data_IF_212306044855
#
_entry.id   IF_212306044855
#
_cell.length_a   1.000
_cell.length_b   1.000
_cell.length_c   1.000
_cell.angle_alpha   90.00
_cell.angle_beta   90.00
_cell.angle_gamma   90.00
#
_symmetry.space_group_name_H-M   'P 1'
#
loop_
_entity.id
_entity.type
_entity.pdbx_description
1 polymer ?
#
# COMPACT_ATOMS: atom_id res chain seq x y z
N UNK A 1 10.92 -13.51 7.02
CA UNK A 1 10.36 -12.48 6.78
C UNK A 1 8.97 -12.60 7.78
N UNK A 2 8.69 -12.35 8.58
CA UNK A 2 7.13 -12.19 9.02
C UNK A 2 6.74 -10.81 9.51
N UNK A 3 7.41 -10.10 9.28
CA UNK A 3 7.14 -8.41 9.61
C UNK A 3 6.42 -8.00 8.44
N UNK A 4 6.20 -8.10 7.30
CA UNK A 4 5.14 -7.33 6.57
C UNK A 4 3.78 -7.96 6.56
N UNK A 5 3.53 -9.12 6.28
CA UNK A 5 2.15 -9.49 6.49
C UNK A 5 1.48 -9.20 7.91
N UNK A 6 2.35 -8.89 8.97
CA UNK A 6 2.21 -9.00 10.48
C UNK A 6 1.57 -7.30 10.25
N UNK A 7 1.93 -6.43 9.43
CA UNK A 7 1.82 -4.91 9.38
C UNK A 7 0.78 -5.08 9.02
N UNK A 8 0.25 -5.76 7.88
CA UNK A 8 -1.08 -6.00 6.67
C UNK A 8 -2.45 -6.38 7.74
N UNK A 9 -1.82 -7.27 8.93
CA UNK A 9 -3.23 -7.82 9.37
C UNK A 9 -3.21 -6.40 10.79
N UNK A 10 -2.40 -6.18 10.98
CA UNK A 10 -2.48 -4.58 12.03
C UNK A 10 -3.59 -3.58 11.30
N UNK A 11 -3.22 -3.42 10.42
CA UNK A 11 -3.62 -2.16 9.64
C UNK A 11 -5.59 -3.07 9.88
N UNK A 12 -5.74 -4.05 9.50
CA UNK A 12 -7.53 -4.75 9.46
C UNK A 12 -7.95 -4.83 10.96
N UNK A 13 -7.42 -4.83 11.77
CA UNK A 13 -7.58 -4.96 13.18
C UNK A 13 -7.66 -3.89 13.16
N UNK A 14 -7.16 -2.74 13.22
CA UNK A 14 -7.03 -1.52 13.65
C UNK A 14 -8.37 -0.54 13.07
N UNK A 15 -8.71 -1.07 12.09
CA UNK A 15 -10.12 -0.88 11.28
C UNK A 15 -11.00 -1.68 12.45
N UNK A 16 -10.89 -2.55 12.70
CA UNK A 16 -12.05 -3.37 12.81
C UNK A 16 -13.07 -3.13 14.48
N UNK A 17 -11.22 -3.21 15.56
CA UNK A 17 -11.34 -3.25 16.96
C UNK A 17 -12.01 -1.29 17.04
N UNK A 18 -11.48 -0.60 17.03
CA UNK A 18 -12.04 0.97 17.35
C UNK A 18 -13.32 0.81 16.98
N UNK A 19 -13.81 0.22 15.46
CA UNK A 19 -15.34 0.47 15.34
C UNK A 19 -16.36 -0.04 16.43
N UNK A 20 -16.01 -1.65 16.70
CA UNK A 20 -16.81 -2.67 17.45
C UNK A 20 -16.72 -1.60 18.77
N UNK A 21 -15.80 -0.40 19.21
CA UNK A 21 -15.86 0.39 20.48
C UNK A 21 -16.20 1.75 19.86
N UNK A 22 -17.23 2.04 18.43
CA UNK A 22 -17.80 3.16 18.21
C UNK A 22 -17.02 3.92 17.92
N UNK A 23 -15.95 3.80 17.38
CA UNK A 23 -15.07 4.84 16.89
C UNK A 23 -15.14 4.98 15.41
N UNK A 24 -15.38 6.11 14.91
CA UNK A 24 -15.46 6.61 13.61
C UNK A 24 -13.89 6.87 12.89
N UNK A 25 -12.77 6.46 13.21
CA UNK A 25 -12.02 6.37 12.41
C UNK A 25 -11.94 5.22 11.80
N UNK A 26 -11.48 4.99 10.59
CA UNK A 26 -10.95 4.13 9.47
C UNK A 26 -9.64 3.48 9.14
N UNK A 27 -9.20 2.62 9.10
CA UNK A 27 -8.24 2.34 8.79
C UNK A 27 -8.05 1.34 7.59
N UNK A 28 -6.83 1.80 6.78
CA UNK A 28 -6.66 1.84 5.20
C UNK A 28 -4.96 0.78 4.95
N UNK A 29 -5.30 -0.14 4.48
CA UNK A 29 -3.66 -0.72 4.01
C UNK A 29 -3.30 0.04 2.64
N UNK A 30 -2.38 0.39 2.41
CA UNK A 30 -1.61 0.36 1.08
C UNK A 30 -0.10 0.00 0.98
N UNK A 31 0.14 -0.57 -0.16
CA UNK A 31 1.62 -0.62 -0.59
C UNK A 31 1.99 0.01 -1.81
N UNK A 32 2.96 0.45 -1.64
CA UNK A 32 3.60 1.21 -3.02
C UNK A 32 3.99 0.21 -4.25
N UNK A 33 4.16 -0.90 -4.25
CA UNK A 33 4.51 -2.05 -5.11
C UNK A 33 5.90 -2.24 -5.04
N UNK A 34 6.45 -2.18 -6.36
CA UNK A 34 8.06 -2.06 -6.62
C UNK A 34 8.33 -0.69 -7.13
N UNK A 35 8.67 -0.29 -5.49
CA UNK A 35 9.41 1.21 -5.61
C UNK A 35 11.18 1.56 -5.29
N UNK A 36 11.31 1.96 -6.30
CA UNK A 36 12.96 2.22 -7.16
C UNK A 36 13.27 3.72 -7.39
N UNK A 37 14.24 3.94 -6.15
CA UNK A 37 15.21 4.98 -6.39
C UNK A 37 15.94 5.60 -7.83
N UNK A 38 16.31 5.10 -8.38
CA UNK A 38 16.76 4.51 -9.67
C UNK A 38 15.59 5.48 -11.15
N UNK A 39 14.37 5.06 -10.48
CA UNK A 39 12.40 5.65 -11.30
C UNK A 39 12.25 6.76 -10.46
N UNK A 40 12.70 7.25 -9.17
CA UNK A 40 12.04 8.68 -8.95
C UNK A 40 12.95 9.87 -9.67
N UNK A 41 12.26 10.94 -9.95
CA UNK A 41 12.31 12.20 -10.28
C UNK A 41 13.27 13.35 -9.63
N UNK A 42 14.15 13.42 -9.55
CA UNK A 42 15.48 14.24 -8.67
C UNK A 42 14.33 15.66 -8.34
N UNK A 43 15.16 16.13 -7.15
CA UNK A 43 14.51 17.02 -6.13
C UNK A 43 15.21 17.33 -5.29
N UNK A 44 16.34 18.78 -6.04
CA UNK A 44 17.03 19.61 -4.98
C UNK A 44 16.23 20.23 -4.07
N UNK A 45 17.23 20.41 -3.06
CA UNK A 45 18.30 19.82 -2.73
C UNK A 45 18.62 18.73 -2.02
N UNK A 46 17.32 18.49 -1.60
CA UNK A 46 16.72 17.03 -0.92
C UNK A 46 17.61 15.38 -1.68
N UNK A 47 17.30 15.81 -2.96
CA UNK A 47 17.50 14.03 -3.65
C UNK A 47 17.85 14.47 -5.32
N UNK A 48 19.25 14.46 -5.18
CA UNK A 48 19.64 14.58 -6.89
C UNK A 48 20.16 13.05 -7.61
N UNK A 49 19.60 12.64 -8.70
CA UNK A 49 20.02 11.45 -9.24
C UNK A 49 21.22 11.57 -10.49
N UNK A 50 22.37 10.90 -10.18
CA UNK A 50 23.29 11.21 -11.54
C UNK A 50 22.73 10.69 -12.68
N UNK A 51 22.82 10.91 -13.77
CA UNK A 51 22.39 10.38 -15.03
C UNK A 51 22.67 8.74 -15.27
N UNK A 52 23.83 8.49 -14.35
CA UNK A 52 24.62 6.84 -14.28
C UNK A 52 23.24 5.75 -13.44
N UNK A 53 23.10 6.64 -12.16
CA UNK A 53 22.00 5.89 -11.44
C UNK A 53 20.86 6.20 -12.18
N UNK A 54 19.94 6.94 -13.37
CA UNK A 54 18.98 6.96 -13.66
C UNK A 54 19.05 5.74 -14.47
N UNK A 55 20.22 5.25 -15.30
CA UNK A 55 20.01 4.62 -16.77
C UNK A 55 20.53 2.90 -15.72
N UNK A 56 20.69 3.12 -14.77
CA UNK A 56 20.73 1.55 -14.17
C UNK A 56 19.69 0.89 -13.52
N UNK A 57 18.25 2.78 -13.63
CA UNK A 57 16.99 1.72 -13.18
C UNK A 57 16.08 1.45 -14.24
N UNK A 58 16.63 1.78 -15.75
CA UNK A 58 15.86 1.78 -16.65
C UNK A 58 15.03 0.11 -17.22
N UNK A 59 15.96 -0.53 -16.96
CA UNK A 59 15.64 -2.12 -17.42
C UNK A 59 14.69 -2.78 -16.63
N UNK A 60 14.39 -2.06 -14.99
CA UNK A 60 13.67 -2.65 -13.84
C UNK A 60 12.31 -1.43 -14.07
N UNK A 61 12.14 -0.33 -14.84
CA UNK A 61 10.80 0.19 -15.18
C UNK A 61 10.05 -0.18 -15.76
N UNK A 62 9.87 -1.54 -16.49
CA UNK A 62 9.31 -2.43 -17.10
C UNK A 62 8.76 -3.09 -15.99
N UNK A 63 8.71 -3.38 -14.95
CA UNK A 63 8.44 -4.49 -13.76
C UNK A 63 7.85 -3.11 -12.33
N UNK A 64 8.94 -2.42 -12.23
CA UNK A 64 8.51 -1.54 -10.97
C UNK A 64 8.79 0.02 -11.11
N UNK A 65 8.40 0.90 -10.27
CA UNK A 65 8.18 2.14 -10.45
C UNK A 65 9.00 3.68 -9.63
N UNK A 66 8.90 4.26 -9.67
CA UNK A 66 9.74 5.06 -9.44
C UNK A 66 8.58 5.20 -7.89
N UNK A 67 9.98 6.19 -6.53
CA UNK A 67 9.25 6.38 -5.26
C UNK A 67 8.00 7.71 -5.10
N UNK A 68 7.91 8.02 -6.11
CA UNK A 68 7.32 9.29 -6.41
C UNK A 68 5.65 8.71 -7.14
N UNK A 69 6.18 7.35 -8.07
CA UNK A 69 4.72 6.96 -8.45
C UNK A 69 4.20 6.08 -7.19
N UNK A 70 5.25 5.33 -6.56
CA UNK A 70 4.78 4.42 -5.48
C UNK A 70 3.59 5.33 -3.91
N UNK A 71 3.97 6.47 -4.21
CA UNK A 71 3.36 7.38 -3.23
C UNK A 71 1.81 7.16 -3.86
N UNK A 72 1.93 7.27 -4.75
CA UNK A 72 -0.15 7.00 -5.33
C UNK A 72 -0.65 6.34 -4.60
N UNK A 73 -0.61 5.05 -4.20
CA UNK A 73 -1.79 4.17 -3.36
C UNK A 73 -1.86 4.71 -1.78
N UNK A 74 -0.97 5.54 -1.32
CA UNK A 74 -1.27 6.32 -0.08
C UNK A 74 -1.71 7.23 -0.32
N UNK A 75 -1.77 8.13 -0.95
CA UNK A 75 -2.48 9.50 -1.75
C UNK A 75 -3.94 9.06 -2.04
N UNK A 76 -4.27 8.20 -2.83
CA UNK A 76 -5.48 7.94 -3.19
C UNK A 76 -6.07 7.37 -2.10
N UNK A 77 -5.40 6.53 -1.14
CA UNK A 77 -5.79 6.26 0.29
C UNK A 77 -6.12 7.10 1.35
N UNK A 78 -5.63 7.85 1.77
CA UNK A 78 -5.76 8.92 2.08
C UNK A 78 -7.01 10.43 1.49
N UNK A 79 -6.65 10.69 0.64
CA UNK A 79 -7.24 12.11 -0.04
C UNK A 79 -8.52 11.99 -0.81
N UNK A 80 -8.47 10.55 -1.26
CA UNK A 80 -10.28 9.62 -2.40
C UNK A 80 -10.88 9.41 -0.65
N UNK A 81 -12.14 8.81 -1.35
CA UNK A 81 -13.06 8.07 -1.00
C UNK A 81 -12.39 6.97 -0.61
N UNK A 82 -12.55 6.82 0.47
CA UNK A 82 -12.07 5.07 1.09
C UNK A 82 -12.85 4.57 2.09
N UNK A 83 -13.01 2.97 2.30
CA UNK A 83 -13.55 2.63 3.65
C UNK A 83 -12.74 2.13 4.22
N UNK A 84 -13.02 1.99 5.25
CA UNK A 84 -12.31 0.92 6.38
C UNK A 84 -11.85 -0.40 5.86
N UNK A 85 -10.73 -0.83 6.48
CA UNK A 85 -10.70 -2.60 5.76
C UNK A 85 -10.02 -2.52 4.42
N UNK A 86 -10.20 -1.73 3.29
CA UNK A 86 -9.66 -1.58 2.22
C UNK A 86 -7.86 -1.62 2.14
N UNK A 87 -7.30 -2.27 1.27
CA UNK A 87 -6.24 -2.29 0.58
C UNK A 87 -6.39 -1.74 -0.28
N UNK A 88 -4.88 -1.05 -0.79
CA UNK A 88 -4.58 -0.15 -1.87
C UNK A 88 -3.46 -0.25 -1.95
N UNK A 89 -3.89 -0.43 -3.78
CA UNK A 89 -2.20 -1.65 -4.32
C UNK A 89 -2.27 -0.70 -5.42
N UNK A 90 -0.71 -1.08 -6.89
CA UNK A 90 -0.74 -0.64 -7.91
C UNK A 90 -0.98 -1.68 -9.13
N UNK A 91 -2.11 -1.47 -10.03
CA UNK A 91 -2.85 -2.19 -10.59
C UNK A 91 -2.26 -3.23 -11.59
N UNK A 92 -0.87 -3.53 -11.74
CA UNK A 92 -0.37 -4.10 -12.43
C UNK A 92 0.35 -5.49 -11.58
N UNK A 93 -0.17 -6.23 -11.56
CA UNK A 93 0.52 -7.53 -10.00
C UNK A 93 1.11 -6.62 -9.07
N UNK A 94 0.60 -5.50 -8.84
CA UNK A 94 0.51 -4.91 -7.24
C UNK A 94 2.01 -4.15 -7.35
N UNK A 95 2.50 -4.61 -8.65
CA UNK A 95 4.31 -3.92 -8.75
C UNK A 95 4.17 -2.82 -8.87
N UNK A 96 3.28 -2.11 -10.25
CA UNK A 96 3.00 -0.49 -10.82
C UNK A 96 1.69 -0.47 -10.98
N UNK A 97 2.12 0.84 -11.74
CA UNK A 97 0.52 1.52 -12.26
C UNK A 97 -0.24 2.17 -11.56
N UNK A 98 -1.15 2.46 -11.92
CA UNK A 98 -2.77 3.33 -10.77
C UNK A 98 -2.66 2.94 -9.94
N UNK A 99 -3.29 3.47 -8.96
CA UNK A 99 -3.60 3.18 -7.34
C UNK A 99 -5.03 2.31 -8.22
N UNK A 100 -5.24 1.10 -7.15
CA UNK A 100 -6.43 0.09 -7.43
C UNK A 100 -6.77 -0.31 -5.71
N UNK A 101 -8.07 -0.86 -5.52
CA UNK A 101 -8.83 -1.93 -4.42
C UNK A 101 -7.85 -3.27 -5.26
N UNK A 102 -7.48 -3.38 -4.14
CA UNK A 102 -6.47 -4.96 -4.22
C UNK A 102 -7.54 -5.72 -3.20
N UNK A 103 -7.91 -6.42 -3.83
CA UNK A 103 -8.44 -8.02 -3.52
C UNK A 103 -7.83 -8.46 -2.32
N UNK A 104 -7.57 -9.03 -0.85
CA UNK A 104 -6.91 -9.31 0.14
C UNK A 104 -7.29 -11.24 -0.40
N UNK A 105 -6.03 -11.38 -0.24
CA UNK A 105 -5.94 -12.76 -0.99
C UNK A 105 -5.26 -14.00 0.21
N UNK A 106 -4.96 -14.90 0.23
CA UNK A 106 -4.26 -15.71 0.44
C UNK A 106 -4.95 -15.90 2.13
N UNK A 107 -3.48 -16.11 2.92
CA UNK A 107 -3.85 -16.10 4.50
C UNK A 107 -4.38 -15.02 5.26
N UNK A 108 -4.35 -13.53 4.34
CA UNK A 108 -5.50 -12.78 4.83
C UNK A 108 -6.97 -12.68 4.42
N UNK A 109 -7.27 -13.77 3.69
CA UNK A 109 -8.60 -14.05 3.43
C UNK A 109 -9.36 -14.43 4.43
N UNK A 110 -9.29 -15.33 4.71
CA UNK A 110 -9.38 -15.95 6.26
C UNK A 110 -9.36 -15.12 7.05
N UNK A 111 -8.38 -14.31 7.02
CA UNK A 111 -8.85 -13.21 8.08
C UNK A 111 -9.85 -12.58 8.29
N UNK A 112 -9.74 -11.46 6.85
CA UNK A 112 -11.03 -10.73 6.52
C UNK A 112 -12.15 -11.57 7.15
N UNK A 113 -12.45 -12.32 6.48
CA UNK A 113 -13.88 -13.17 6.81
C UNK A 113 -14.20 -13.29 7.97
N UNK A 114 -13.13 -13.88 9.24
CA UNK A 114 -13.37 -13.39 10.63
C UNK A 114 -13.53 -12.40 11.27
N UNK A 115 -12.90 -11.38 10.52
CA UNK A 115 -12.96 -9.91 10.83
C UNK A 115 -14.85 -9.26 10.65
N UNK A 116 -15.29 -10.30 9.78
CA UNK A 116 -16.59 -10.07 9.53
C UNK A 116 -17.72 -10.40 11.09
N UNK A 117 -17.18 -11.24 11.86
CA UNK A 117 -17.87 -11.76 12.55
C UNK A 117 -17.70 -10.90 14.17
N UNK A 118 -18.65 -10.63 14.49
CA UNK A 118 -19.29 -9.52 15.95
C UNK A 118 -17.82 -9.79 16.93
N UNK A 119 -16.87 -9.22 17.30
CA UNK A 119 -16.08 -9.74 18.64
C UNK A 119 -17.22 -10.19 19.44
N UNK A 120 -17.37 -11.25 20.27
CA UNK A 120 -17.98 -11.56 21.26
C UNK A 120 -17.38 -11.03 23.01
N UNK A 121 -17.82 -10.56 23.25
CA UNK A 121 -17.66 -10.07 24.53
C UNK A 121 -17.10 -11.28 25.56
#
# INVERSE_FOLDING_TARGET
MRSKPAQILFGFELDRRPKAAGSTTISVVNHPGGALDSLTPSRPPAHVRTAGQRRRGLPAGILVQGKHTGARPAVRATLGPARGGELWAPRVFGLRGAPRLEPVRGVLTHWRARCGRPVRD
#
